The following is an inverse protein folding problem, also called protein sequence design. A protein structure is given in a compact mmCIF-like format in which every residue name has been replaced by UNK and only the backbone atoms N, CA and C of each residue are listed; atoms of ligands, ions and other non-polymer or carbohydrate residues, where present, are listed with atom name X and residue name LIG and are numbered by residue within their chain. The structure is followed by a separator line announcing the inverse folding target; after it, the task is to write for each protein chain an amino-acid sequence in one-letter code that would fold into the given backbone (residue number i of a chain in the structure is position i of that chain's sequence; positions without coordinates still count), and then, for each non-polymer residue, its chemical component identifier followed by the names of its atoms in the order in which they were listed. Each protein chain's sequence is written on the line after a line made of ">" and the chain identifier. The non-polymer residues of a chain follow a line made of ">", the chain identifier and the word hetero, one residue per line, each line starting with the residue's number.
data_IF_032023309723
#
_entry.id   IF_032023309723
#
_cell.length_a   1.000
_cell.length_b   1.000
_cell.length_c   1.000
_cell.angle_alpha   90.00
_cell.angle_beta   90.00
_cell.angle_gamma   90.00
#
_symmetry.space_group_name_H-M   'P 1'
#
loop_
_entity.id
_entity.type
_entity.pdbx_description
1 polymer ?
#
# COMPACT_ATOMS: atom_id res chain seq x y z
N UNK A 1 -17.90 -18.77 -11.18
CA UNK A 1 -17.16 -18.58 -10.46
C UNK A 1 -15.61 -17.24 -11.28
N UNK A 2 -15.61 -16.20 -10.28
CA UNK A 2 -14.91 -14.73 -11.19
C UNK A 2 -13.42 -14.89 -11.22
N UNK A 3 -13.11 -16.13 -10.72
CA UNK A 3 -11.19 -16.23 -11.10
C UNK A 3 -11.18 -17.25 -11.84
N UNK A 4 -11.84 -18.07 -12.52
CA UNK A 4 -11.81 -18.31 -13.71
C UNK A 4 -11.69 -18.01 -14.76
N UNK A 5 -12.79 -17.05 -14.79
CA UNK A 5 -13.03 -15.75 -15.79
C UNK A 5 -12.15 -14.64 -16.14
N UNK A 6 -11.33 -14.07 -15.03
CA UNK A 6 -10.13 -13.35 -14.62
C UNK A 6 -8.95 -13.86 -15.56
N UNK A 7 -8.79 -15.47 -15.22
CA UNK A 7 -7.53 -16.49 -15.38
C UNK A 7 -8.12 -16.53 -16.93
N UNK A 8 -8.80 -16.49 -17.86
CA UNK A 8 -9.06 -16.95 -18.87
C UNK A 8 -8.76 -15.34 -20.07
N UNK A 9 -9.47 -14.56 -19.10
CA UNK A 9 -9.43 -13.15 -19.76
C UNK A 9 -7.64 -12.58 -19.93
N UNK A 10 -6.79 -12.95 -18.65
CA UNK A 10 -5.43 -12.94 -18.78
C UNK A 10 -4.53 -14.10 -19.93
N UNK A 11 -5.74 -15.04 -19.90
CA UNK A 11 -4.88 -15.88 -21.03
C UNK A 11 -5.00 -15.24 -22.51
N UNK A 12 -6.15 -14.94 -22.73
CA UNK A 12 -6.38 -13.81 -24.12
C UNK A 12 -5.51 -13.12 -24.18
N UNK A 13 -5.62 -11.89 -22.52
CA UNK A 13 -4.34 -10.55 -23.34
C UNK A 13 -3.02 -11.25 -23.27
N UNK A 14 -2.79 -12.12 -22.73
CA UNK A 14 -0.94 -12.87 -22.87
C UNK A 14 -0.89 -13.10 -24.58
N UNK A 15 -1.99 -14.20 -25.45
CA UNK A 15 -2.29 -14.33 -26.60
C UNK A 15 -2.20 -13.39 -27.84
N UNK A 16 -2.80 -12.02 -27.23
CA UNK A 16 -3.16 -11.03 -28.24
C UNK A 16 -1.86 -10.35 -28.59
N UNK A 17 -1.28 -10.00 -29.91
CA UNK A 17 0.05 -9.31 -30.03
C UNK A 17 -0.03 -8.03 -29.64
N UNK A 18 -1.55 -7.24 -29.84
CA UNK A 18 -1.92 -6.22 -29.86
C UNK A 18 -2.50 -5.69 -28.20
N UNK A 19 -1.85 -6.40 -27.31
CA UNK A 19 -2.86 -5.97 -26.26
C UNK A 19 -2.02 -5.04 -25.28
N UNK A 20 -3.21 -3.93 -24.54
CA UNK A 20 -2.70 -3.29 -24.03
C UNK A 20 -1.66 -3.67 -22.96
N UNK A 21 -2.58 -4.89 -22.23
CA UNK A 21 -1.99 -5.55 -21.23
C UNK A 21 -0.65 -6.11 -21.09
N UNK A 22 0.03 -6.37 -22.25
CA UNK A 22 1.49 -7.10 -22.57
C UNK A 22 2.59 -6.03 -21.78
N UNK A 23 2.75 -4.52 -21.42
CA UNK A 23 3.70 -3.64 -20.79
C UNK A 23 3.38 -4.48 -19.05
N UNK A 24 2.34 -4.84 -18.60
CA UNK A 24 1.84 -5.27 -17.27
C UNK A 24 1.79 -6.36 -17.32
N UNK A 25 1.83 -7.59 -18.00
CA UNK A 25 1.69 -9.06 -17.84
C UNK A 25 3.44 -9.51 -17.80
N UNK A 26 4.32 -8.62 -18.81
CA UNK A 26 5.80 -8.85 -19.04
C UNK A 26 6.63 -8.28 -17.96
N UNK A 27 6.15 -6.60 -17.78
CA UNK A 27 7.38 -5.89 -17.34
C UNK A 27 7.51 -5.76 -15.68
N UNK A 28 6.03 -5.58 -15.23
CA UNK A 28 5.77 -5.90 -13.99
C UNK A 28 6.83 -6.94 -12.72
N UNK A 29 6.19 -8.05 -13.51
CA UNK A 29 7.11 -9.12 -12.78
C UNK A 29 9.05 -8.38 -12.57
N UNK A 30 9.58 -9.18 -11.68
CA UNK A 30 9.40 -10.09 -10.32
C UNK A 30 8.27 -8.80 -8.78
N UNK A 31 8.35 -7.35 -9.27
CA UNK A 31 8.03 -6.51 -8.49
C UNK A 31 6.68 -6.97 -7.71
N UNK A 32 6.37 -6.95 -6.14
CA UNK A 32 5.61 -7.31 -5.17
C UNK A 32 4.26 -6.73 -5.68
N UNK A 33 4.17 -5.59 -6.47
CA UNK A 33 3.26 -4.34 -6.94
C UNK A 33 2.59 -5.86 -7.99
N UNK A 34 2.59 -6.06 -8.46
CA UNK A 34 2.56 -7.16 -9.84
C UNK A 34 1.14 -7.74 -8.90
N UNK A 35 1.22 -9.01 -7.86
CA UNK A 35 -0.10 -9.42 -7.74
C UNK A 35 -1.12 -8.45 -6.91
N UNK A 36 -0.35 -7.17 -6.37
CA UNK A 36 -1.42 -5.68 -5.66
C UNK A 36 -2.36 -5.50 -6.61
N UNK A 37 -2.09 -5.18 -8.15
CA UNK A 37 -2.55 -4.54 -9.42
C UNK A 37 -3.34 -5.78 -9.96
N UNK A 38 -3.13 -7.28 -9.82
CA UNK A 38 -4.08 -8.16 -9.67
C UNK A 38 -4.91 -8.15 -9.16
N UNK A 39 -5.09 -8.49 -7.90
CA UNK A 39 -6.15 -7.92 -6.75
C UNK A 39 -7.01 -6.82 -6.94
N UNK A 40 -6.60 -6.11 -7.24
CA UNK A 40 -7.10 -4.52 -7.93
C UNK A 40 -8.13 -4.44 -8.99
N UNK A 41 -7.43 -5.02 -10.15
CA UNK A 41 -8.19 -5.45 -10.91
C UNK A 41 -9.00 -6.24 -10.77
N UNK A 42 -9.11 -7.47 -10.35
CA UNK A 42 -9.58 -8.41 -10.33
C UNK A 42 -11.25 -8.22 -9.15
N UNK A 43 -10.73 -7.50 -8.42
CA UNK A 43 -12.04 -6.33 -7.36
C UNK A 43 -12.81 -5.57 -8.12
N UNK A 44 -11.85 -4.53 -9.13
CA UNK A 44 -12.82 -3.90 -9.68
C UNK A 44 -14.07 -4.73 -10.61
N UNK A 45 -13.68 -5.70 -11.30
CA UNK A 45 -13.84 -6.77 -12.53
C UNK A 45 -15.32 -7.42 -11.75
N UNK A 46 -14.76 -7.42 -10.32
CA UNK A 46 -15.96 -8.21 -9.74
C UNK A 46 -17.36 -7.50 -8.59
N UNK A 47 -16.99 -6.36 -8.43
CA UNK A 47 -17.79 -5.00 -8.17
C UNK A 47 -18.28 -4.94 -9.56
N UNK A 48 -17.67 -4.68 -10.63
CA UNK A 48 -18.74 -4.11 -12.15
C UNK A 48 -19.63 -5.48 -12.26
N UNK A 49 -19.42 -7.11 -12.09
CA UNK A 49 -20.44 -8.23 -12.41
C UNK A 49 -21.67 -7.68 -10.98
N UNK A 50 -21.35 -7.50 -9.90
CA UNK A 50 -22.45 -7.77 -9.25
C UNK A 50 -22.83 -6.28 -9.02
N UNK A 51 -22.19 -5.47 -9.61
CA UNK A 51 -23.22 -3.67 -9.85
C UNK A 51 -24.12 -3.73 -10.97
N UNK A 52 -23.68 -4.59 -12.33
CA UNK A 52 -24.21 -5.14 -13.09
C UNK A 52 -25.56 -5.70 -13.08
N UNK A 53 -25.46 -7.07 -11.99
CA UNK A 53 -26.47 -7.93 -12.19
C UNK A 53 -27.46 -7.40 -10.54
N UNK A 54 -27.20 -6.40 -10.01
CA UNK A 54 -28.32 -5.43 -9.54
C UNK A 54 -28.77 -4.36 -10.21
N UNK A 55 -28.25 -4.11 -11.00
CA UNK A 55 -29.02 -3.29 -12.54
C UNK A 55 -30.23 -3.91 -13.01
N UNK A 56 -29.52 -5.10 -13.55
CA UNK A 56 -30.46 -5.66 -14.11
C UNK A 56 -31.98 -6.91 -13.42
N UNK A 57 -31.78 -6.47 -12.24
CA UNK A 57 -32.66 -6.68 -11.03
C UNK A 57 -33.91 -5.51 -11.45
N UNK A 58 -33.20 -4.27 -11.84
CA UNK A 58 -34.77 -3.59 -12.18
C UNK A 58 -35.21 -3.58 -13.21
N UNK A 59 -34.79 -4.59 -14.22
CA UNK A 59 -35.62 -4.81 -15.48
C UNK A 59 -36.32 -5.74 -15.11
N UNK A 60 -36.29 -6.99 -14.26
CA UNK A 60 -37.14 -7.73 -13.26
C UNK A 60 -38.00 -7.32 -12.98
N UNK A 61 -37.59 -6.43 -11.94
CA UNK A 61 -38.97 -5.57 -11.33
C UNK A 61 -39.70 -5.05 -11.84
N UNK A 62 -39.73 -4.39 -13.32
CA UNK A 62 -40.35 -3.58 -14.07
C UNK A 62 -41.00 -4.50 -14.58
N UNK A 63 -40.72 -5.75 -14.75
CA UNK A 63 -41.60 -6.78 -15.23
C UNK A 63 -42.71 -7.67 -14.61
N UNK A 64 -42.31 -7.58 -12.95
CA UNK A 64 -43.51 -8.07 -12.19
C UNK A 64 -44.67 -7.48 -11.98
N UNK A 65 -45.53 -8.36 -11.99
CA UNK A 65 -47.10 -7.66 -11.62
C UNK A 65 -47.15 -6.58 -10.78
N UNK A 66 -48.23 -5.95 -10.72
CA UNK A 66 -48.46 -4.96 -9.71
C UNK A 66 -49.12 -5.33 -8.13
N UNK A 67 -49.47 -6.79 -8.34
CA UNK A 67 -49.88 -7.39 -7.13
C UNK A 67 -48.43 -8.34 -6.46
N UNK A 68 -47.28 -8.81 -7.27
CA UNK A 68 -46.24 -8.77 -6.19
C UNK A 68 -45.55 -7.74 -6.02
N UNK A 69 -45.47 -6.45 -6.70
CA UNK A 69 -44.58 -4.99 -5.96
C UNK A 69 -46.02 -4.64 -4.61
N UNK A 70 -46.96 -4.91 -4.37
CA UNK A 70 -47.96 -4.57 -3.37
C UNK A 70 -46.54 -4.82 -1.97
N UNK A 71 -46.19 -4.23 -1.38
CA UNK A 71 -45.78 -4.45 0.18
C UNK A 71 -44.13 -4.56 -0.24
N UNK A 72 -43.30 -4.71 -1.42
CA UNK A 72 -42.38 -5.18 -2.08
C UNK A 72 -41.97 -3.65 -1.98
N UNK A 73 -40.06 -2.92 -1.72
CA UNK A 73 -39.44 -2.43 -1.69
C UNK A 73 -38.54 -2.43 -3.07
N UNK A 74 -38.43 -1.46 -4.12
CA UNK A 74 -37.58 -1.55 -4.86
C UNK A 74 -36.17 -2.02 -5.03
N UNK A 75 -35.71 -2.42 -6.02
CA UNK A 75 -34.10 -2.45 -6.06
C UNK A 75 -33.33 -1.39 -5.45
N UNK A 76 -32.28 -1.50 -4.81
CA UNK A 76 -31.10 -0.37 -4.32
C UNK A 76 -31.19 0.63 -5.39
N UNK A 77 -30.48 -0.09 -6.54
CA UNK A 77 -30.60 1.05 -7.51
C UNK A 77 -31.73 1.27 -8.59
N UNK A 78 -33.13 1.27 -8.23
CA UNK A 78 -34.03 1.39 -9.46
C UNK A 78 -34.49 2.73 -9.32
N UNK A 79 -34.11 3.86 -8.70
CA UNK A 79 -33.83 5.29 -9.09
C UNK A 79 -33.10 5.87 -9.59
N UNK A 80 -31.56 5.05 -10.47
CA UNK A 80 -30.57 5.71 -10.81
C UNK A 80 -30.74 5.38 -11.83
N UNK A 81 -29.84 5.89 -12.86
CA UNK A 81 -30.27 6.63 -14.16
C UNK A 81 -29.05 5.07 -14.93
N UNK A 82 -28.68 4.09 -14.13
CA UNK A 82 -28.12 2.91 -15.00
C UNK A 82 -29.15 1.84 -15.18
N UNK A 83 -28.79 1.30 -16.61
CA UNK A 83 -29.07 0.47 -17.24
C UNK A 83 -28.12 -0.39 -17.08
N UNK A 84 -28.99 -2.04 -17.73
CA UNK A 84 -27.66 -3.06 -18.36
C UNK A 84 -26.72 -2.38 -19.70
N UNK A 85 -27.70 -1.56 -20.61
CA UNK A 85 -27.14 -1.34 -21.62
C UNK A 85 -25.66 -0.20 -21.25
N UNK A 86 -26.16 0.66 -20.45
CA UNK A 86 -25.35 1.68 -20.43
C UNK A 86 -24.25 1.64 -19.19
N UNK A 87 -24.56 0.76 -18.22
CA UNK A 87 -23.33 -0.05 -17.13
C UNK A 87 -22.24 -0.65 -17.79
N UNK A 88 -21.31 0.21 -18.56
CA UNK A 88 -20.62 -0.77 -19.23
C UNK A 88 -19.08 -1.10 -18.51
N UNK A 89 -18.55 -2.19 -18.81
CA UNK A 89 -16.84 -2.06 -17.92
C UNK A 89 -15.69 -0.84 -17.67
N UNK A 90 -16.13 0.00 -18.99
CA UNK A 90 -15.32 0.34 -19.43
C UNK A 90 -15.83 2.07 -18.69
N UNK A 91 -17.02 1.99 -18.35
CA UNK A 91 -17.88 3.19 -17.49
C UNK A 91 -17.24 2.98 -15.99
N UNK A 92 -17.75 1.67 -15.79
CA UNK A 92 -17.39 1.39 -14.00
C UNK A 92 -15.65 1.15 -14.14
N UNK A 93 -14.73 1.06 -15.02
CA UNK A 93 -13.52 1.24 -14.45
C UNK A 93 -12.59 2.59 -14.76
N UNK A 94 -13.47 2.84 -15.30
CA UNK A 94 -13.11 4.66 -16.09
C UNK A 94 -13.32 5.71 -14.41
N UNK A 95 -14.76 5.36 -13.84
CA UNK A 95 -14.95 5.98 -12.52
C UNK A 95 -14.39 5.57 -11.43
N UNK A 96 -14.14 4.56 -11.13
CA UNK A 96 -12.68 3.85 -10.15
C UNK A 96 -11.42 4.17 -10.00
N UNK A 97 -10.72 4.72 -11.54
CA UNK A 97 -9.70 5.47 -11.79
C UNK A 97 -9.57 6.76 -11.73
N UNK A 98 -10.82 7.54 -12.00
CA UNK A 98 -10.97 8.90 -11.13
C UNK A 98 -10.76 8.88 -10.08
N UNK A 99 -11.89 8.03 -9.68
CA UNK A 99 -11.58 7.87 -7.88
C UNK A 99 -10.38 7.61 -7.24
N UNK A 100 -9.84 6.64 -7.84
CA UNK A 100 -8.57 6.65 -6.88
C UNK A 100 -7.29 7.28 -6.84
N UNK A 101 -7.53 8.24 -8.22
CA UNK A 101 -6.71 8.95 -8.04
C UNK A 101 -6.70 10.34 -7.98
N UNK A 102 -8.07 10.62 -7.05
CA UNK A 102 -8.35 12.24 -6.86
C UNK A 102 -8.42 11.97 -5.47
N UNK A 103 -9.20 11.15 -4.91
CA UNK A 103 -9.94 10.94 -3.59
C UNK A 103 -9.35 11.76 -2.46
N UNK A 104 -9.73 12.66 -2.06
CA UNK A 104 -9.01 13.26 -0.83
C UNK A 104 -10.61 12.89 0.56
N UNK A 105 -10.20 12.70 1.72
CA UNK A 105 -10.98 12.40 2.95
C UNK A 105 -11.05 13.80 3.37
N UNK A 106 -12.71 14.48 3.70
CA UNK A 106 -13.05 15.65 4.29
C UNK A 106 -13.54 15.58 5.13
N UNK A 107 -13.91 16.47 6.52
CA UNK A 107 -14.65 16.22 7.67
C UNK A 107 -16.22 15.86 7.31
N UNK A 108 -16.86 15.15 7.49
CA UNK A 108 -18.43 14.90 7.38
C UNK A 108 -19.25 16.01 8.15
N UNK A 109 -20.48 16.81 7.69
CA UNK A 109 -21.03 17.51 8.64
C UNK A 109 -21.65 16.70 9.74
N UNK A 110 -22.02 15.77 9.57
CA UNK A 110 -23.52 14.86 10.57
C UNK A 110 -22.85 14.02 10.98
N UNK A 111 -21.73 13.44 10.91
CA UNK A 111 -20.97 12.12 11.78
C UNK A 111 -19.83 12.55 12.64
N UNK A 112 -20.05 11.64 13.63
CA UNK A 112 -18.94 11.59 14.55
C UNK A 112 -18.70 10.07 15.07
N UNK A 113 -17.38 10.02 14.60
CA UNK A 113 -16.74 8.56 15.02
C UNK A 113 -17.26 7.85 16.69
N UNK A 114 -17.40 6.66 16.85
CA UNK A 114 -17.78 6.58 18.38
C UNK A 114 -16.69 7.29 19.22
N UNK A 115 -15.10 7.74 18.85
CA UNK A 115 -14.62 8.06 19.85
C UNK A 115 -14.50 9.51 19.78
N UNK A 116 -15.80 10.51 19.43
CA UNK A 116 -16.44 11.75 18.78
C UNK A 116 -15.78 12.45 18.15
N UNK A 117 -14.36 12.11 16.94
CA UNK A 117 -13.94 13.21 16.37
C UNK A 117 -14.85 12.59 15.10
N UNK A 118 -14.78 13.56 14.11
CA UNK A 118 -15.41 13.85 12.92
C UNK A 118 -15.07 12.89 11.93
N UNK A 119 -16.29 12.49 11.52
CA UNK A 119 -16.25 11.13 10.94
C UNK A 119 -15.74 11.74 9.48
N UNK A 120 -14.76 11.22 8.62
CA UNK A 120 -13.85 11.87 7.41
C UNK A 120 -14.84 10.84 6.26
N UNK A 121 -15.26 11.74 5.26
CA UNK A 121 -15.88 11.32 4.29
C UNK A 121 -15.15 11.69 2.68
N UNK A 122 -15.34 10.74 1.93
CA UNK A 122 -15.00 11.01 0.45
C UNK A 122 -15.33 11.89 -0.03
N UNK A 123 -14.64 12.87 -0.94
CA UNK A 123 -14.68 13.60 -1.65
C UNK A 123 -13.59 13.46 -3.11
N UNK A 124 -14.77 14.03 -3.91
CA UNK A 124 -13.49 14.63 -4.84
C UNK A 124 -13.53 16.53 -4.92
N UNK A 125 -12.48 17.23 -4.69
CA UNK A 125 -12.35 18.78 -4.86
C UNK A 125 -11.70 18.93 -6.22
N UNK A 126 -12.73 19.47 -6.78
CA UNK A 126 -12.29 20.36 -7.84
C UNK A 126 -11.35 21.39 -8.22
N UNK A 127 -10.29 21.97 -9.29
CA UNK A 127 -9.28 22.68 -9.31
C UNK A 127 -8.18 21.84 -8.41
N UNK A 128 -8.53 21.81 -6.88
CA UNK A 128 -7.68 21.02 -6.15
C UNK A 128 -6.86 19.72 -6.41
N UNK A 129 -7.88 19.36 -7.23
CA UNK A 129 -7.58 17.67 -8.00
C UNK A 129 -7.00 17.74 -9.61
N UNK A 130 -6.19 19.00 -10.08
CA UNK A 130 -5.47 19.45 -10.54
C UNK A 130 -4.10 19.89 -10.78
N UNK A 131 -3.63 19.85 -9.09
CA UNK A 131 -2.42 20.35 -8.75
C UNK A 131 -1.46 19.00 -9.06
N UNK A 132 -0.55 19.18 -9.22
CA UNK A 132 0.29 18.03 -9.82
C UNK A 132 1.33 17.31 -8.64
N UNK A 133 1.85 16.09 -8.54
CA UNK A 133 2.40 15.76 -7.10
C UNK A 133 3.89 16.33 -7.42
N UNK A 134 4.83 16.98 -6.17
CA UNK A 134 5.88 17.28 -6.38
C UNK A 134 6.62 16.83 -4.76
N UNK A 135 7.75 16.14 -4.87
CA UNK A 135 8.49 15.83 -3.41
C UNK A 135 9.39 17.28 -3.67
N UNK A 136 9.11 17.68 -1.91
CA UNK A 136 9.62 18.58 -1.46
C UNK A 136 10.98 18.31 -0.39
N UNK A 137 11.98 18.83 -0.89
CA UNK A 137 12.91 19.02 -0.25
C UNK A 137 13.27 19.36 1.85
N UNK A 138 13.91 18.68 2.43
CA UNK A 138 13.55 18.97 3.63
C UNK A 138 12.25 18.61 4.78
N UNK A 139 11.93 17.70 3.98
CA UNK A 139 9.83 17.97 4.57
C UNK A 139 9.81 16.89 5.95
N UNK A 140 10.81 16.72 7.06
CA UNK A 140 10.17 15.68 7.94
C UNK A 140 8.56 16.41 8.84
N UNK A 141 8.65 17.72 8.42
CA UNK A 141 7.58 18.51 8.94
C UNK A 141 6.62 19.60 8.07
N UNK A 142 5.96 19.10 6.69
CA UNK A 142 5.34 19.28 6.10
C UNK A 142 4.06 19.31 7.00
N UNK A 143 3.46 19.96 7.51
CA UNK A 143 2.39 19.79 8.55
C UNK A 143 1.10 19.33 6.92
N UNK A 144 0.03 19.48 7.26
CA UNK A 144 -1.25 19.28 6.05
C UNK A 144 -0.91 20.30 5.14
N UNK A 145 -0.25 20.26 4.16
CA UNK A 145 -0.35 20.92 2.97
C UNK A 145 -1.27 21.36 2.50
N UNK A 146 -2.52 20.42 2.44
CA UNK A 146 -4.02 20.62 2.11
C UNK A 146 -4.35 19.71 3.22
N UNK A 147 -5.71 21.05 3.79
CA UNK A 147 -6.25 20.55 4.62
C UNK A 147 -7.69 21.13 4.41
N UNK A 148 -8.42 20.62 5.42
CA UNK A 148 -9.88 21.36 5.75
C UNK A 148 -9.99 22.68 6.76
N UNK A 149 -10.55 23.48 6.05
CA UNK A 149 -11.08 24.61 6.71
C UNK A 149 -12.84 24.21 7.45
N UNK A 150 -13.05 23.75 8.52
CA UNK A 150 -14.88 23.38 8.66
C UNK A 150 -15.07 24.81 8.97
N UNK A 151 -14.37 26.46 9.43
CA UNK A 151 -14.58 27.44 9.32
C UNK A 151 -15.33 28.04 8.38
N UNK A 152 -14.37 27.62 7.57
CA UNK A 152 -14.47 28.43 5.62
C UNK A 152 -15.96 27.57 4.69
N UNK A 153 -15.80 26.12 5.79
CA UNK A 153 -16.11 25.08 4.96
C UNK A 153 -15.56 24.96 3.17
N UNK A 154 -14.33 24.94 3.36
CA UNK A 154 -13.34 24.91 1.95
C UNK A 154 -11.88 24.08 2.18
N UNK A 155 -11.42 23.48 0.87
CA UNK A 155 -10.04 22.82 1.31
C UNK A 155 -9.04 23.97 0.92
N UNK A 156 -8.43 24.25 1.86
CA UNK A 156 -6.80 24.72 1.80
C UNK A 156 -5.65 24.97 1.26
N UNK A 157 -5.27 25.08 0.60
CA UNK A 157 -3.78 24.70 -0.03
C UNK A 157 -2.72 25.47 -0.14
N UNK A 158 -1.93 25.39 0.88
CA UNK A 158 -0.24 26.08 1.11
C UNK A 158 0.51 25.24 0.37
N UNK A 159 1.14 26.66 -0.41
CA UNK A 159 1.77 26.15 -1.46
C UNK A 159 3.46 25.90 -0.67
N UNK A 160 4.13 24.52 -0.58
CA UNK A 160 5.46 23.93 -0.21
C UNK A 160 6.23 24.85 -0.49
N UNK A 161 6.22 25.37 -1.43
CA UNK A 161 7.56 26.46 -2.15
C UNK A 161 6.98 27.45 -2.37
N UNK A 162 7.65 28.12 -2.93
CA UNK A 162 7.54 29.63 -3.34
C UNK A 162 7.40 29.32 -4.66
N UNK A 163 6.60 29.93 -5.71
CA UNK A 163 5.99 29.70 -7.10
C UNK A 163 5.99 30.59 -8.16
N UNK A 164 6.97 30.90 -8.46
CA UNK A 164 7.11 32.35 -9.47
C UNK A 164 5.64 32.31 -10.43
N UNK A 165 5.80 33.51 -10.70
CA UNK A 165 4.22 33.93 -12.01
C UNK A 165 5.09 32.91 -13.38
N UNK A 166 3.79 32.28 -13.73
CA UNK A 166 4.22 31.67 -15.07
C UNK A 166 4.32 29.64 -14.61
N UNK A 167 4.66 29.45 -13.35
CA UNK A 167 5.63 28.52 -13.26
C UNK A 167 4.08 27.55 -12.43
N UNK A 168 4.05 26.05 -12.08
CA UNK A 168 2.91 25.29 -12.32
C UNK A 168 2.73 25.03 -10.86
N UNK A 169 1.63 25.15 -10.55
CA UNK A 169 1.52 25.19 -8.73
C UNK A 169 1.32 23.60 -8.90
N UNK A 170 1.90 22.98 -7.55
CA UNK A 170 2.14 21.72 -7.45
C UNK A 170 1.84 21.14 -5.98
N UNK A 171 1.35 20.04 -5.39
CA UNK A 171 1.24 19.70 -3.89
C UNK A 171 1.57 18.78 -3.82
N UNK A 172 2.41 18.21 -2.61
CA UNK A 172 2.53 16.59 -1.75
C UNK A 172 1.17 15.76 -1.41
N UNK A 173 1.11 14.42 -2.08
CA UNK A 173 0.31 13.51 -2.27
C UNK A 173 0.15 12.75 -1.07
N UNK A 174 1.16 13.44 0.16
CA UNK A 174 1.70 12.10 0.97
C UNK A 174 2.75 11.35 1.03
N UNK A 175 3.23 11.11 2.22
CA UNK A 175 4.04 9.77 2.32
C UNK A 175 3.73 8.43 1.70
N UNK A 176 3.79 8.57 0.32
CA UNK A 176 3.56 6.96 -0.59
C UNK A 176 4.85 6.76 -1.46
N UNK A 177 4.93 5.37 -1.42
CA UNK A 177 5.14 4.70 -2.12
C UNK A 177 5.60 5.00 -3.56
N UNK A 178 6.44 4.46 -4.71
CA UNK A 178 6.37 5.05 -5.89
C UNK A 178 5.43 3.50 -6.56
N UNK A 179 5.25 2.24 -5.51
CA UNK A 179 4.14 1.17 -5.67
C UNK A 179 3.03 1.81 -5.81
N UNK A 180 2.77 2.68 -4.62
CA UNK A 180 1.00 3.08 -3.95
C UNK A 180 1.16 4.34 -5.11
N UNK A 181 2.19 5.03 -5.52
CA UNK A 181 2.16 6.00 -6.75
C UNK A 181 1.26 5.15 -8.10
N UNK A 182 2.31 4.30 -8.57
CA UNK A 182 1.59 3.43 -9.63
C UNK A 182 0.09 2.82 -9.64
N UNK A 183 -0.49 2.53 -8.51
CA UNK A 183 -1.10 1.71 -8.33
C UNK A 183 -2.75 2.52 -8.09
N UNK A 184 -2.36 3.81 -7.48
CA UNK A 184 -3.15 4.70 -7.12
C UNK A 184 -3.44 5.81 -7.97
N UNK A 185 -2.08 6.12 -8.03
CA UNK A 185 -1.88 7.93 -9.12
C UNK A 185 -1.88 7.60 -10.26
N UNK A 186 -1.20 6.37 -10.85
CA UNK A 186 -0.87 5.88 -12.37
C UNK A 186 0.08 6.43 -13.00
N UNK A 187 0.98 6.65 -11.82
CA UNK A 187 2.39 6.89 -12.20
C UNK A 187 3.66 6.77 -10.94
N UNK A 188 4.88 6.77 -11.57
CA UNK A 188 5.93 6.74 -10.67
C UNK A 188 7.06 7.84 -10.67
N UNK A 189 6.53 8.78 -9.29
CA UNK A 189 7.74 9.97 -9.06
C UNK A 189 8.89 10.17 -10.08
N UNK A 190 9.52 11.28 -10.14
CA UNK A 190 11.01 10.94 -10.95
C UNK A 190 11.79 11.98 -9.77
N UNK A 191 12.73 11.01 -9.41
CA UNK A 191 13.63 11.05 -8.19
C UNK A 191 13.51 10.32 -7.03
N UNK A 192 14.66 10.21 -6.20
CA UNK A 192 14.35 9.16 -5.25
C UNK A 192 13.40 9.71 -4.14
N UNK A 193 12.77 9.07 -3.66
CA UNK A 193 11.62 9.02 -2.79
C UNK A 193 12.22 8.13 -1.45
N UNK A 194 12.56 8.89 -0.41
CA UNK A 194 12.88 8.66 0.76
C UNK A 194 11.82 7.37 1.67
N UNK A 195 10.69 8.18 0.89
CA UNK A 195 9.61 7.22 1.76
C UNK A 195 8.97 5.21 0.99
N UNK A 196 10.05 5.45 -0.06
CA UNK A 196 9.69 4.26 -0.55
C UNK A 196 10.51 2.58 0.30
N UNK A 197 9.01 1.75 0.07
CA UNK A 197 9.44 0.47 0.67
C UNK A 197 9.35 -0.45 -0.33
N UNK A 198 9.62 -1.45 -0.14
CA UNK A 198 9.80 -2.91 -0.48
C UNK A 198 8.80 -3.93 0.25
N UNK A 199 7.61 -4.35 -0.50
CA UNK A 199 6.87 -5.21 0.31
C UNK A 199 7.46 -6.97 -0.03
N UNK A 200 8.18 -7.25 1.24
CA UNK A 200 8.97 -8.57 1.29
C UNK A 200 7.57 -9.89 1.68
N UNK A 201 7.63 -10.53 1.16
CA UNK A 201 6.88 -11.80 1.54
C UNK A 201 7.78 -13.43 2.03
N UNK A 202 7.47 -14.08 3.00
CA UNK A 202 8.16 -14.97 3.15
C UNK A 202 7.22 -15.95 3.88
N UNK A 203 7.20 -17.21 3.54
CA UNK A 203 5.95 -18.01 3.69
C UNK A 203 7.04 -19.18 4.05
N UNK A 204 6.31 -19.57 5.25
CA UNK A 204 6.75 -20.90 5.88
C UNK A 204 5.86 -22.07 5.19
N UNK A 205 6.48 -23.47 4.54
CA UNK A 205 6.14 -24.35 3.55
C UNK A 205 5.44 -25.29 4.78
N UNK A 206 4.49 -26.20 4.49
CA UNK A 206 3.96 -27.17 5.23
C UNK A 206 4.55 -28.05 5.51
N UNK A 207 5.53 -28.71 4.68
CA UNK A 207 6.34 -29.70 4.88
C UNK A 207 7.37 -29.09 6.04
N UNK A 208 7.66 -27.61 6.87
CA UNK A 208 8.19 -27.57 7.69
C UNK A 208 8.02 -28.20 9.29
N UNK A 209 9.45 -29.19 9.31
CA UNK A 209 8.91 -30.43 10.87
C UNK A 209 8.08 -29.75 11.70
N UNK A 210 8.41 -28.57 12.17
CA UNK A 210 7.70 -27.59 12.84
C UNK A 210 6.82 -26.56 12.98
N UNK A 211 6.43 -26.89 11.83
CA UNK A 211 5.60 -26.07 11.15
C UNK A 211 4.43 -25.45 12.74
N UNK A 212 3.94 -25.84 13.03
CA UNK A 212 2.75 -25.37 13.55
C UNK A 212 3.30 -25.00 15.54
N UNK A 213 4.74 -25.38 15.71
CA UNK A 213 5.55 -24.60 16.69
C UNK A 213 5.85 -23.24 16.32
N UNK A 214 6.47 -23.45 15.01
CA UNK A 214 6.83 -22.09 14.50
C UNK A 214 5.45 -20.80 13.99
N UNK A 215 4.60 -21.79 13.75
CA UNK A 215 3.43 -21.11 12.86
C UNK A 215 2.65 -19.71 14.40
N UNK A 216 2.77 -20.83 16.00
CA UNK A 216 2.19 -20.20 17.06
C UNK A 216 3.42 -19.19 17.40
N UNK A 217 4.80 -19.26 17.35
CA UNK A 217 5.72 -18.42 17.77
C UNK A 217 5.13 -17.02 16.83
N UNK A 218 5.27 -17.27 15.11
CA UNK A 218 4.67 -16.20 14.44
C UNK A 218 3.58 -15.43 15.30
N UNK A 219 2.33 -15.78 15.71
CA UNK A 219 1.09 -15.38 16.23
C UNK A 219 0.93 -14.74 17.34
N UNK A 220 2.79 -15.42 18.63
CA UNK A 220 3.41 -14.28 18.81
C UNK A 220 3.34 -13.17 18.89
N UNK A 221 4.54 -12.77 17.76
CA UNK A 221 4.50 -11.58 17.00
C UNK A 221 3.47 -10.75 16.80
N UNK A 222 2.34 -10.86 16.37
CA UNK A 222 1.30 -10.63 15.52
C UNK A 222 1.07 -11.12 14.64
N UNK A 223 1.70 -11.78 14.43
CA UNK A 223 1.20 -12.44 12.63
C UNK A 223 -0.43 -13.22 12.79
N UNK A 224 -0.95 -13.31 11.14
CA UNK A 224 -1.88 -14.13 11.84
C UNK A 224 -1.92 -15.86 11.80
N UNK A 225 -2.62 -16.76 12.44
CA UNK A 225 -2.25 -18.45 12.79
C UNK A 225 -3.11 -18.29 11.52
N UNK A 226 -3.60 -18.15 10.55
CA UNK A 226 -4.61 -18.25 8.98
C UNK A 226 -3.47 -18.32 8.18
N UNK A 227 -2.70 -17.72 8.27
CA UNK A 227 -1.46 -17.50 7.02
C UNK A 227 -0.38 -17.97 7.65
N UNK A 228 0.55 -18.79 6.60
CA UNK A 228 1.85 -18.98 6.45
C UNK A 228 2.52 -18.37 5.40
N UNK A 229 1.72 -17.03 5.16
CA UNK A 229 2.95 -16.33 4.96
C UNK A 229 2.74 -14.87 5.41
N UNK A 230 3.81 -14.35 5.78
CA UNK A 230 4.26 -13.34 6.62
C UNK A 230 4.94 -12.21 5.47
N UNK A 231 4.79 -10.99 6.28
CA UNK A 231 4.95 -9.80 5.17
C UNK A 231 5.94 -8.50 5.91
N UNK A 232 6.48 -7.95 5.62
CA UNK A 232 7.92 -7.25 5.78
C UNK A 232 7.59 -6.08 4.90
N UNK A 233 7.57 -4.74 5.66
CA UNK A 233 8.06 -3.84 4.61
C UNK A 233 9.71 -3.02 4.74
N UNK A 234 10.15 -3.15 3.42
CA UNK A 234 11.36 -2.99 3.50
C UNK A 234 11.67 -1.76 3.12
N UNK A 235 12.82 -0.21 3.34
CA UNK A 235 12.59 1.07 3.31
C UNK A 235 14.19 1.68 2.87
N UNK A 236 13.96 2.24 2.67
CA UNK A 236 15.63 2.74 1.97
C UNK A 236 16.23 3.50 2.86
N UNK A 237 16.02 3.31 4.06
CA UNK A 237 17.26 4.24 5.21
C UNK A 237 18.44 3.20 5.75
N UNK A 238 19.58 3.62 6.59
CA UNK A 238 20.36 3.05 7.24
C UNK A 238 19.79 1.67 8.02
N UNK A 239 18.40 1.97 8.46
CA UNK A 239 18.09 1.05 9.05
C UNK A 239 16.97 0.28 8.00
N UNK A 240 17.25 -1.15 6.95
CA UNK A 240 15.97 -1.07 6.34
C UNK A 240 14.63 -1.98 6.48
N UNK A 241 14.72 -2.49 7.59
CA UNK A 241 13.53 -3.15 8.21
C UNK A 241 13.54 -2.96 9.72
N UNK A 242 11.94 -3.38 10.37
CA UNK A 242 12.18 -3.38 11.44
C UNK A 242 12.86 -4.18 12.23
N UNK A 243 13.23 -3.97 13.45
CA UNK A 243 13.96 -5.07 14.24
C UNK A 243 13.66 -5.91 14.67
N UNK A 244 12.43 -6.32 14.80
CA UNK A 244 11.14 -7.96 14.86
C UNK A 244 11.91 -8.62 13.93
N UNK A 245 11.99 -8.35 12.64
CA UNK A 245 12.48 -9.15 11.71
C UNK A 245 13.92 -10.14 12.04
N UNK A 246 14.77 -9.65 12.78
CA UNK A 246 15.74 -10.50 13.79
C UNK A 246 14.86 -11.90 14.14
N UNK A 247 13.77 -11.60 15.09
CA UNK A 247 13.18 -12.65 15.77
C UNK A 247 12.29 -13.09 15.09
N UNK A 248 12.01 -12.77 13.95
CA UNK A 248 11.42 -13.66 13.17
C UNK A 248 12.39 -14.77 11.96
N UNK A 249 13.56 -13.90 11.58
CA UNK A 249 14.44 -14.88 11.04
C UNK A 249 14.88 -16.07 12.17
N UNK A 250 15.20 -15.67 13.06
CA UNK A 250 15.88 -16.67 14.17
C UNK A 250 14.08 -17.89 14.29
N UNK A 251 13.24 -17.35 14.24
CA UNK A 251 12.03 -18.47 14.54
C UNK A 251 12.07 -19.21 13.36
N UNK A 252 12.30 -18.43 12.03
CA UNK A 252 12.44 -19.41 10.70
C UNK A 252 13.29 -20.09 10.38
N UNK A 253 14.71 -19.64 10.79
CA UNK A 253 15.94 -20.81 10.79
C UNK A 253 15.90 -22.09 11.81
N UNK A 254 15.30 -21.72 13.07
CA UNK A 254 15.79 -22.37 14.06
C UNK A 254 14.94 -24.19 13.54
N UNK A 255 15.57 -25.02 13.78
CA UNK A 255 15.14 -26.65 14.20
C UNK A 255 14.53 -26.87 15.68
N UNK A 256 14.41 -26.24 16.42
CA UNK A 256 14.19 -25.97 17.67
C UNK A 256 13.77 -24.82 18.33
N UNK A 257 12.10 -24.93 19.37
CA UNK A 257 11.80 -23.60 19.61
C UNK A 257 12.83 -23.05 20.65
N UNK A 258 13.70 -24.13 21.30
CA UNK A 258 14.80 -23.54 22.40
C UNK A 258 15.99 -22.69 21.53
N UNK A 259 16.50 -23.14 20.90
CA UNK A 259 17.25 -22.46 20.10
C UNK A 259 17.53 -21.10 19.46
N UNK A 260 16.29 -20.47 19.84
CA UNK A 260 16.06 -19.15 19.43
C UNK A 260 17.06 -18.20 19.47
N UNK A 261 17.15 -17.91 20.68
CA UNK A 261 18.55 -17.20 21.59
C UNK A 261 19.08 -17.52 21.68
N UNK A 262 19.98 -18.40 20.74
CA UNK A 262 21.25 -19.29 21.22
C UNK A 262 21.95 -18.31 19.89
N UNK A 263 23.45 -17.69 20.08
CA UNK A 263 24.07 -16.71 19.21
C UNK A 263 24.28 -17.91 17.70
N UNK A 264 24.39 -18.66 17.96
CA UNK A 264 24.21 -19.41 16.33
C UNK A 264 23.02 -19.60 15.89
N UNK A 265 22.07 -19.43 16.26
CA UNK A 265 21.08 -19.33 15.14
C UNK A 265 21.01 -17.44 14.82
N UNK A 266 21.53 -16.84 15.64
CA UNK A 266 21.28 -15.28 14.92
C UNK A 266 22.23 -15.51 13.69
N UNK A 267 23.24 -15.98 13.33
CA UNK A 267 24.61 -16.10 12.46
C UNK A 267 23.68 -16.68 11.40
N UNK A 268 22.66 -17.93 11.46
CA UNK A 268 22.22 -18.26 10.64
C UNK A 268 21.06 -17.34 9.85
N UNK A 269 20.07 -16.99 10.76
CA UNK A 269 19.10 -15.64 10.65
C UNK A 269 19.44 -14.61 9.84
N UNK A 270 20.53 -13.72 9.94
CA UNK A 270 21.43 -12.72 9.27
C UNK A 270 21.53 -13.67 8.17
N UNK A 271 22.86 -15.03 7.88
CA UNK A 271 22.49 -15.22 6.88
C UNK A 271 21.59 -15.44 5.97
N UNK A 272 20.52 -16.46 6.63
CA UNK A 272 19.43 -16.36 6.03
C UNK A 272 18.72 -15.20 5.39
N UNK A 273 18.53 -13.91 5.75
CA UNK A 273 18.01 -12.87 5.45
C UNK A 273 18.93 -12.19 4.04
N UNK A 274 20.28 -11.96 4.44
CA UNK A 274 21.10 -11.84 3.37
C UNK A 274 20.92 -12.45 2.35
N UNK A 275 21.16 -13.53 2.26
CA UNK A 275 21.10 -15.00 0.73
C UNK A 275 19.46 -14.50 0.38
N UNK A 276 18.27 -14.29 1.15
CA UNK A 276 16.82 -13.81 0.42
C UNK A 276 17.13 -12.35 -0.60
N UNK A 277 17.44 -11.52 0.61
CA UNK A 277 17.77 -9.98 -0.20
C UNK A 277 18.38 -10.38 -1.47
N UNK A 278 19.43 -10.93 -1.33
CA UNK A 278 20.48 -11.53 -2.90
C UNK A 278 19.66 -12.02 -3.74
N UNK A 279 19.09 -13.47 -3.37
CA UNK A 279 18.28 -13.82 -4.27
C UNK A 279 17.12 -12.94 -4.83
N UNK A 280 16.38 -12.25 -4.57
CA UNK A 280 15.05 -11.27 -4.78
C UNK A 280 16.01 -10.47 -5.33
N UNK A 281 16.90 -9.82 -5.28
CA UNK A 281 17.96 -8.36 -6.15
C UNK A 281 17.86 -9.44 -7.96
N UNK A 282 18.65 -10.14 -7.53
CA UNK A 282 19.14 -11.39 -9.19
C UNK A 282 17.45 -11.64 -9.17
N UNK A 283 16.61 -11.65 -8.85
CA UNK A 283 15.39 -11.95 -9.97
C UNK A 283 15.19 -11.06 -10.36
N UNK A 284 15.34 -9.99 -10.41
CA UNK A 284 14.71 -8.44 -11.00
C UNK A 284 15.66 -9.01 -12.79
N UNK A 285 17.04 -9.43 -12.84
CA UNK A 285 17.61 -9.30 -13.85
C UNK A 285 18.36 -7.78 -14.41
N UNK A 286 17.77 -7.92 -16.04
CA UNK A 286 18.34 -6.88 -16.29
C UNK A 286 17.17 -5.98 -16.68
N UNK A 287 16.94 -4.80 -16.23
CA UNK A 287 15.64 -3.85 -16.12
C UNK A 287 15.79 -3.63 -17.46
N UNK A 288 15.00 -3.44 -18.26
CA UNK A 288 14.60 -2.67 -19.62
C UNK A 288 14.63 -1.25 -19.90
N UNK A 289 14.93 -0.52 -20.48
CA UNK A 289 14.52 1.03 -20.85
C UNK A 289 12.99 1.11 -20.96
N UNK A 290 12.43 1.76 -20.60
CA UNK A 290 10.63 1.52 -20.71
C UNK A 290 10.91 3.08 -21.93
N UNK A 291 10.31 2.73 -22.72
CA UNK A 291 9.94 3.15 -23.93
C UNK A 291 8.56 3.84 -24.21
N UNK A 292 7.24 3.71 -23.55
CA UNK A 292 5.69 4.30 -23.15
C UNK A 292 6.43 4.93 -21.91
N UNK A 293 5.48 5.95 -21.75
CA UNK A 293 4.70 6.23 -20.35
C UNK A 293 4.86 5.19 -19.07
N UNK A 294 4.53 4.43 -19.16
CA UNK A 294 4.01 2.94 -18.30
C UNK A 294 4.98 2.35 -18.22
N UNK A 295 5.68 1.75 -19.02
CA UNK A 295 7.12 1.26 -19.22
C UNK A 295 8.43 1.98 -18.00
N UNK A 296 8.24 3.49 -18.63
CA UNK A 296 9.49 4.57 -17.87
C UNK A 296 9.06 4.63 -16.40
N UNK A 297 7.54 4.27 -16.38
CA UNK A 297 7.19 3.90 -14.71
C UNK A 297 7.33 3.15 -14.18
N UNK A 298 7.20 1.80 -14.96
CA UNK A 298 7.50 0.42 -14.16
C UNK A 298 9.06 0.09 -14.23
N UNK A 299 9.61 1.27 -14.94
CA UNK A 299 11.34 0.82 -15.39
C UNK A 299 11.90 1.37 -13.71
N UNK A 300 11.19 2.77 -13.18
CA UNK A 300 11.22 3.51 -12.08
C UNK A 300 11.20 2.90 -11.11
N UNK A 301 10.03 2.21 -11.01
CA UNK A 301 9.50 1.60 -9.85
C UNK A 301 10.98 0.57 -9.54
N UNK A 302 10.69 -0.37 -10.39
CA UNK A 302 11.85 -1.65 -10.45
C UNK A 302 13.80 -1.27 -9.77
N UNK A 303 13.52 0.19 -10.64
CA UNK A 303 14.88 0.59 -10.15
C UNK A 303 15.35 0.74 -8.67
N UNK A 304 14.18 1.60 -8.01
CA UNK A 304 13.82 1.89 -6.87
C UNK A 304 13.80 0.61 -5.98
N UNK A 305 13.18 -0.48 -6.25
CA UNK A 305 12.72 -1.87 -5.51
C UNK A 305 14.31 -2.50 -5.82
N UNK A 306 15.41 -2.75 -6.90
CA UNK A 306 16.67 -3.58 -7.09
C UNK A 306 17.01 -2.47 -5.71
N UNK A 307 17.46 -0.69 -5.71
CA UNK A 307 18.11 -0.43 -4.96
C UNK A 307 17.82 -0.66 -3.78
N UNK A 308 16.20 -0.52 -2.94
CA UNK A 308 16.05 -1.44 -1.66
C UNK A 308 16.55 -2.80 -1.12
N UNK A 309 16.52 -3.44 -2.35
CA UNK A 309 16.60 -4.75 -2.03
C UNK A 309 18.12 -4.67 -1.66
N UNK A 310 18.68 -4.19 -2.30
CA UNK A 310 20.81 -3.96 -2.19
C UNK A 310 20.94 -3.75 -1.15
N UNK A 311 20.38 -2.17 -0.49
CA UNK A 311 20.75 -1.87 0.71
C UNK A 311 20.35 -2.53 1.53
N UNK A 312 19.08 -3.50 1.80
CA UNK A 312 18.94 -4.57 2.91
C UNK A 312 20.29 -5.49 2.88
N UNK A 313 20.51 -6.25 1.82
CA UNK A 313 21.51 -7.53 1.34
C UNK A 313 22.71 -6.61 2.15
N UNK A 314 23.21 -5.03 1.80
CA UNK A 314 24.38 -4.81 2.37
C UNK A 314 24.81 -4.68 3.77
N UNK A 315 23.11 -4.43 4.17
CA UNK A 315 23.02 -4.26 5.78
C UNK A 315 23.12 -5.55 6.80
N UNK A 316 23.38 -6.18 5.52
CA UNK A 316 22.86 -7.84 6.60
C UNK A 316 24.41 -8.42 6.48
N UNK A 317 25.10 -8.02 5.20
CA UNK A 317 26.09 -7.95 5.05
C UNK A 317 27.48 -7.71 6.33
N UNK A 318 27.22 -6.54 6.53
CA UNK A 318 27.84 -5.62 7.60
C UNK A 318 27.35 -6.36 8.88
N UNK A 319 26.63 -6.36 9.29
CA UNK A 319 25.48 -7.67 10.33
C UNK A 319 26.69 -8.53 10.30
N UNK A 320 26.32 -9.20 9.43
CA UNK A 320 27.46 -10.70 9.52
C UNK A 320 28.70 -10.75 9.62
N UNK A 321 29.20 -9.33 9.17
CA UNK A 321 30.31 -9.07 9.56
C UNK A 321 30.77 -8.79 10.80
N UNK A 322 30.14 -7.96 11.78
CA UNK A 322 30.34 -7.71 13.40
C UNK A 322 29.79 -8.75 13.66
N UNK A 323 29.03 -9.33 13.63
CA UNK A 323 29.03 -11.20 14.11
C UNK A 323 30.21 -12.65 14.63
N UNK A 324 30.62 -12.05 13.28
CA UNK A 324 32.14 -12.79 13.11
C UNK A 324 33.35 -12.10 13.99
N UNK A 325 33.45 -11.04 13.65
CA UNK A 325 34.52 -9.97 14.39
C UNK A 325 34.30 -10.22 15.95
N UNK A 326 33.27 -10.14 16.46
CA UNK A 326 33.18 -9.96 17.70
C UNK A 326 33.23 -11.92 18.17
N UNK A 327 33.13 -12.98 17.44
CA UNK A 327 33.68 -14.23 17.98
C UNK A 327 34.92 -14.29 18.05
N UNK A 328 35.55 -13.69 16.96
CA UNK A 328 37.21 -14.16 16.90
C UNK A 328 37.73 -13.10 18.37
N UNK A 329 37.11 -11.93 18.97
CA UNK A 329 37.71 -11.24 19.42
C UNK A 329 37.13 -11.68 21.35
N UNK A 330 36.27 -12.59 21.24
CA UNK A 330 35.80 -13.67 22.62
C UNK A 330 36.16 -14.69 22.95
N UNK A 331 37.01 -15.14 21.90
CA UNK A 331 38.46 -16.42 21.29
C UNK A 331 39.63 -16.21 21.77
N UNK A 332 40.08 -14.79 21.61
CA UNK A 332 41.52 -14.57 21.99
C UNK A 332 41.37 -13.99 23.25
N UNK A 333 40.22 -13.52 24.40
CA UNK A 333 39.83 -13.23 25.34
C UNK A 333 38.74 -14.48 26.49
N UNK A 334 39.14 -15.48 26.54
CA UNK A 334 39.03 -16.10 28.05
C UNK A 334 39.50 -15.51 28.90
N UNK A 335 38.60 -14.99 29.69
CA UNK A 335 38.44 -14.73 30.88
C UNK A 335 37.14 -13.87 31.25
N UNK A 336 36.18 -15.04 32.04
CA UNK A 336 34.62 -14.42 32.57
C UNK A 336 34.38 -12.99 32.28
N UNK A 337 33.57 -13.07 30.90
CA UNK A 337 32.36 -12.12 30.94
C UNK A 337 31.43 -12.64 31.39
N UNK A 338 30.25 -12.36 32.04
CA UNK A 338 28.82 -12.63 32.58
C UNK A 338 28.01 -11.75 31.40
N UNK A 339 26.94 -12.46 30.72
CA UNK A 339 25.95 -12.02 29.74
C UNK A 339 24.91 -11.04 30.34
N UNK A 340 24.84 -10.03 30.60
CA UNK A 340 24.82 -8.57 30.85
C UNK A 340 24.80 -7.51 29.81
N UNK A 341 25.78 -7.54 29.28
CA UNK A 341 25.97 -6.21 28.86
C UNK A 341 25.62 -5.69 27.26
N UNK A 342 24.63 -6.25 26.91
CA UNK A 342 23.67 -5.77 25.19
C UNK A 342 22.16 -5.71 25.14
N UNK A 343 21.27 -5.59 26.45
CA UNK A 343 20.00 -5.20 26.57
C UNK A 343 20.07 -3.63 26.76
N UNK A 344 21.32 -2.61 27.64
CA UNK A 344 20.97 -1.59 27.74
C UNK A 344 21.06 -0.13 26.98
N UNK A 345 20.98 -0.63 25.51
CA UNK A 345 21.75 0.79 24.56
C UNK A 345 20.29 0.77 23.71
N UNK A 346 19.14 0.32 23.30
CA UNK A 346 17.99 0.53 22.59
C UNK A 346 16.73 0.12 23.16
N UNK A 347 16.69 2.08 23.46
CA UNK A 347 15.10 2.29 23.94
C UNK A 347 15.02 3.55 24.61
N UNK A 348 14.59 4.23 23.77
CA UNK A 348 13.44 5.27 24.30
C UNK A 348 12.38 5.23 23.19
N UNK A 349 11.57 4.86 22.68
CA UNK A 349 10.09 4.86 22.21
C UNK A 349 9.34 4.38 22.80
N UNK A 350 8.21 4.99 23.49
CA UNK A 350 6.88 4.34 24.01
C UNK A 350 6.04 3.85 22.81
N UNK A 351 5.47 2.75 23.33
CA UNK A 351 4.21 2.07 22.19
C UNK A 351 3.12 3.08 22.36
N UNK A 352 2.22 3.62 21.67
CA UNK A 352 1.08 3.67 20.95
C UNK A 352 0.73 2.55 20.64
N UNK A 353 0.59 1.73 20.71
CA UNK A 353 0.20 0.06 19.80
C UNK A 353 -2.00 0.52 19.59
N UNK A 354 -1.86 1.37 18.13
CA UNK A 354 -3.03 2.06 18.04
C UNK A 354 -3.45 0.41 16.71
N UNK A 355 -4.48 -0.45 17.67
CA UNK A 355 -5.08 -2.21 17.54
C UNK A 355 -5.94 -1.56 16.29
N UNK A 356 -5.22 -2.22 14.43
CA UNK A 356 -6.24 -2.43 13.50
C UNK A 356 -6.47 -3.68 13.39
N UNK A 357 -7.58 -3.85 14.18
CA UNK A 357 -8.21 -5.14 13.63
C UNK A 357 -9.15 -5.58 12.30
N UNK A 358 -8.38 -6.10 11.86
CA UNK A 358 -9.16 -6.00 10.30
C UNK A 358 -10.74 -7.65 10.61
N UNK A 359 -12.00 -6.95 11.12
CA UNK A 359 -12.77 -7.37 10.94
C UNK A 359 -13.62 -7.29 9.81
N UNK A 360 -13.65 -8.33 8.76
CA UNK A 360 -14.98 -8.35 8.04
C UNK A 360 -16.46 -8.51 8.83
N UNK A 361 -16.89 -6.96 8.67
CA UNK A 361 -18.53 -7.54 9.09
C UNK A 361 -19.47 -7.43 7.71
N UNK A 362 -20.37 -8.41 7.11
CA UNK A 362 -21.25 -8.26 6.63
C UNK A 362 -21.76 -7.23 6.87
N UNK A 363 -21.43 -5.89 5.54
CA UNK A 363 -22.48 -4.98 5.47
C UNK A 363 -24.05 -4.95 5.53
N UNK A 364 -24.68 -4.71 6.64
CA UNK A 364 -26.20 -4.57 6.57
C UNK A 364 -26.45 -3.43 6.20
N UNK A 365 -27.61 -3.28 5.39
CA UNK A 365 -28.11 -2.60 4.58
C UNK A 365 -28.72 -1.48 4.97
N UNK A 366 -28.12 -0.49 4.40
CA UNK A 366 -28.99 0.76 4.48
C UNK A 366 -27.62 1.70 3.73
N UNK A 367 -28.48 2.56 2.58
CA UNK A 367 -28.11 3.95 2.44
C UNK A 367 -26.70 4.72 1.83
N UNK A 368 -26.96 4.28 0.19
CA UNK A 368 -26.45 5.32 -0.69
C UNK A 368 -26.88 6.47 -0.70
N UNK A 369 -26.54 6.67 0.27
CA UNK A 369 -26.53 9.25 -0.33
C UNK A 369 -24.90 9.52 -0.68
N UNK A 370 -24.23 8.93 -1.48
CA UNK A 370 -23.12 9.71 -2.18
C UNK A 370 -23.39 10.92 -2.27
N UNK A 371 -23.51 12.15 -1.54
CA UNK A 371 -23.48 13.39 -1.84
C UNK A 371 -22.49 13.74 -2.41
N UNK A 372 -21.94 14.03 -3.94
CA UNK A 372 -21.11 14.88 -4.44
C UNK A 372 -20.83 16.03 -3.55
N UNK A 373 -20.33 16.44 -2.78
CA UNK A 373 -20.07 17.76 -2.32
C UNK A 373 -19.31 19.09 -3.30
N UNK A 374 -19.68 19.68 -3.99
CA UNK A 374 -18.96 20.28 -5.11
C UNK A 374 -18.44 21.89 -4.03
N UNK A 375 -16.83 22.03 -3.74
CA UNK A 375 -16.51 22.59 -2.91
C UNK A 375 -16.01 23.91 -3.74
N UNK A 376 -16.12 24.99 -3.20
CA UNK A 376 -16.20 26.50 -3.97
C UNK A 376 -15.14 26.70 -3.60
N UNK A 377 -13.97 27.05 -3.87
CA UNK A 377 -12.59 27.68 -3.83
C UNK A 377 -12.72 29.24 -3.94
N UNK A 378 -12.08 29.75 -2.80
CA UNK A 378 -12.09 30.95 -2.57
C UNK A 378 -10.24 31.68 -2.11
N UNK A 379 -9.99 31.93 -3.27
CA UNK A 379 -8.46 32.94 -3.13
C UNK A 379 -8.47 33.77 -2.28
N UNK A 380 -7.96 33.79 -1.34
CA UNK A 380 -7.54 34.82 -0.41
C UNK A 380 -5.71 35.21 -0.57
N UNK A 381 -5.78 36.94 -1.21
CA UNK A 381 -4.63 37.41 -1.42
C UNK A 381 -4.28 38.36 -0.16
N UNK A 382 -3.01 37.47 0.64
CA UNK A 382 -2.55 37.85 2.15
C UNK A 382 -1.90 39.62 1.31
N UNK A 383 -2.09 40.47 1.96
CA UNK A 383 -1.79 41.91 1.52
C UNK A 383 -0.11 41.82 2.64
N UNK A 384 0.84 42.03 1.73
CA UNK A 384 2.15 42.22 2.73
C UNK A 384 2.10 43.80 3.05
N UNK A 385 1.55 44.45 3.89
CA UNK A 385 2.29 45.77 4.20
C UNK A 385 3.96 46.09 4.48
N UNK A 386 4.32 46.53 3.78
CA UNK A 386 5.49 46.81 4.07
C UNK A 386 5.78 48.05 5.13
N UNK A 387 6.16 47.86 6.01
CA UNK A 387 6.99 48.89 7.11
C UNK A 387 7.94 49.33 6.26
N UNK A 388 8.25 50.30 5.87
CA UNK A 388 9.71 51.45 5.57
C UNK A 388 10.31 51.46 7.11
#
# INVERSE_FOLDING_TARGET
>A
MANVGLALFLCAQRVKKDSRWTAYLNYLKPSPVFEEALLFYRTVARQFAYYLLMIGRNDLYDKTSRREKAGTQPPLLYYSPFTVDNFTFSLYRWSVGTVTTRINLIPGEMGKTRDGAMQMVPALIPVLDMANHEFIEGSEDLGEAVSYSTEDDCAEILAAKNVAAGEWVSMYYGRRTGAEHLLHNGFVPVGENPFDSYKLKISLGHSDKNFKEKQKLFAEMGFSEKSNVYMYDIGCGSHPFHPSMEHFARIYVSDKPEAISEPATLGKAVHFLKNRFAILERSYGVIPEGKTLNEKNIERLKKAEVAILKNARIHCEEWEKELFEVVDEVDDDESEVTTEAFISNMNPYSLHVNEIVWRMRQIDNRLVKMAICFVELRYRKQQFVMRT
#
